data_IF_399167724336
#
_entry.id   IF_399167724336
#
_cell.length_a   1.000
_cell.length_b   1.000
_cell.length_c   1.000
_cell.angle_alpha   90.00
_cell.angle_beta   90.00
_cell.angle_gamma   90.00
#
_symmetry.space_group_name_H-M   'P 1'
#
loop_
_entity.id
_entity.type
_entity.pdbx_description
1 polymer ?
#
# COMPACT_ATOMS: atom_id res chain seq x y z
N UNK A 1 16.95 -13.83 2.33
CA UNK A 1 17.27 -14.06 1.08
C UNK A 1 17.19 -12.75 0.12
N UNK A 2 16.96 -11.38 0.80
CA UNK A 2 17.28 -10.86 -0.34
C UNK A 2 18.21 -9.73 0.03
N UNK A 3 19.05 -9.82 0.71
CA UNK A 3 20.22 -9.68 1.46
C UNK A 3 21.39 -9.93 0.80
N UNK A 4 21.05 -12.06 0.54
CA UNK A 4 21.65 -12.74 0.08
C UNK A 4 21.54 -12.33 -1.96
N UNK A 5 21.29 -11.57 -2.28
CA UNK A 5 20.51 -11.01 -3.55
C UNK A 5 21.32 -10.10 -3.54
N UNK A 6 21.06 -8.86 -2.49
CA UNK A 6 21.37 -7.40 -2.94
C UNK A 6 23.45 -7.64 -2.42
N UNK A 7 24.01 -8.82 -1.93
CA UNK A 7 25.38 -8.84 -1.96
C UNK A 7 25.74 -8.84 -3.40
N UNK A 8 25.15 -9.95 -4.27
CA UNK A 8 26.00 -9.85 -5.44
C UNK A 8 26.37 -8.62 -6.55
N UNK A 9 27.81 -8.86 -6.78
CA UNK A 9 28.39 -7.18 -7.19
C UNK A 9 27.78 -6.79 -8.46
N UNK A 10 27.30 -5.30 -8.45
CA UNK A 10 26.79 -4.93 -9.76
C UNK A 10 25.46 -5.24 -10.41
N UNK A 11 25.12 -6.13 -10.41
CA UNK A 11 23.48 -6.57 -10.96
C UNK A 11 22.64 -6.44 -9.19
N UNK A 12 22.84 -7.05 -7.99
CA UNK A 12 22.31 -7.25 -6.78
C UNK A 12 21.33 -6.20 -6.44
N UNK A 13 21.77 -4.47 -6.70
CA UNK A 13 20.77 -3.73 -6.48
C UNK A 13 19.86 -3.67 -7.04
N UNK A 14 20.08 -3.87 -8.38
CA UNK A 14 18.64 -3.96 -9.72
C UNK A 14 18.01 -5.07 -9.27
N UNK A 15 18.45 -6.42 -9.03
CA UNK A 15 17.52 -7.48 -8.74
C UNK A 15 16.67 -7.53 -7.58
N UNK A 16 17.14 -6.53 -7.02
CA UNK A 16 16.47 -6.28 -5.40
C UNK A 16 15.74 -5.39 -5.21
N UNK A 17 15.30 -4.33 -6.24
CA UNK A 17 14.56 -3.88 -6.67
C UNK A 17 13.41 -4.27 -7.60
N UNK A 18 13.59 -4.86 -8.72
CA UNK A 18 13.19 -5.42 -9.81
C UNK A 18 12.17 -6.54 -8.94
N UNK A 19 12.68 -7.50 -8.73
CA UNK A 19 11.77 -9.02 -7.82
C UNK A 19 10.93 -8.64 -7.61
N UNK A 20 10.69 -8.20 -6.53
CA UNK A 20 9.99 -7.49 -5.11
C UNK A 20 8.36 -6.78 -5.79
N UNK A 21 8.81 -5.92 -6.65
CA UNK A 21 7.94 -5.25 -7.70
C UNK A 21 7.06 -6.25 -8.71
N UNK A 22 7.71 -6.82 -9.58
CA UNK A 22 7.49 -8.13 -10.30
C UNK A 22 6.28 -9.17 -9.60
N UNK A 23 6.33 -9.18 -8.89
CA UNK A 23 5.97 -10.63 -7.79
C UNK A 23 4.36 -9.95 -7.36
N UNK A 24 4.72 -8.67 -6.73
CA UNK A 24 3.52 -8.19 -6.43
C UNK A 24 2.65 -7.48 -7.54
N UNK A 25 3.39 -6.73 -9.00
CA UNK A 25 2.45 -6.86 -10.01
C UNK A 25 1.56 -8.18 -10.74
N UNK A 26 2.21 -9.31 -10.54
CA UNK A 26 2.24 -10.45 -11.29
C UNK A 26 1.50 -10.91 -10.80
N UNK A 27 0.78 -11.11 -8.94
CA UNK A 27 -0.31 -11.41 -8.27
C UNK A 27 -0.98 -11.17 -8.37
N UNK A 28 -1.09 -9.50 -8.26
CA UNK A 28 -2.49 -8.69 -8.50
C UNK A 28 -3.23 -8.73 -9.89
N UNK A 29 -2.31 -8.50 -10.66
CA UNK A 29 -2.62 -8.63 -12.09
C UNK A 29 -3.31 -10.41 -12.59
N UNK A 30 -2.77 -11.38 -12.17
CA UNK A 30 -3.06 -12.52 -12.23
C UNK A 30 -4.29 -12.43 -11.39
N UNK A 31 -4.67 -12.28 -10.43
CA UNK A 31 -5.88 -12.24 -9.31
C UNK A 31 -7.16 -11.40 -10.13
N UNK A 32 -7.00 -10.27 -10.56
CA UNK A 32 -7.53 -9.50 -11.75
C UNK A 32 -8.28 -10.22 -12.86
N UNK A 33 -6.99 -10.79 -13.35
CA UNK A 33 -7.63 -11.58 -14.70
C UNK A 33 -8.50 -12.79 -14.70
N UNK A 34 -7.90 -13.50 -13.56
CA UNK A 34 -8.67 -14.83 -13.18
C UNK A 34 -9.77 -14.30 -12.75
N UNK A 35 -10.18 -13.45 -11.89
CA UNK A 35 -11.54 -12.83 -11.77
C UNK A 35 -13.04 -13.02 -12.85
N UNK A 36 -12.07 -11.82 -14.09
CA UNK A 36 -12.65 -11.98 -15.67
C UNK A 36 -13.14 -12.92 -15.80
N UNK A 37 -12.08 -14.12 -15.85
CA UNK A 37 -11.65 -15.39 -16.68
C UNK A 37 -13.49 -16.10 -15.80
N UNK A 38 -12.87 -16.55 -14.61
CA UNK A 38 -13.65 -17.29 -13.85
C UNK A 38 -15.22 -16.83 -14.00
N UNK A 39 -15.71 -15.98 -13.53
CA UNK A 39 -17.19 -15.15 -14.17
C UNK A 39 -17.44 -14.96 -15.58
N UNK A 40 -16.54 -14.48 -16.30
CA UNK A 40 -17.20 -15.14 -17.66
C UNK A 40 -17.22 -16.67 -18.39
N UNK A 41 -16.91 -17.45 -17.79
CA UNK A 41 -17.15 -18.86 -17.68
C UNK A 41 -17.98 -19.46 -17.48
N UNK A 42 -18.53 -19.20 -16.08
CA UNK A 42 -19.52 -18.99 -15.25
C UNK A 42 -20.77 -18.32 -15.81
N UNK A 43 -20.60 -17.45 -16.54
CA UNK A 43 -21.72 -16.71 -17.07
C UNK A 43 -21.86 -17.52 -18.44
N UNK A 44 -21.27 -18.50 -19.23
CA UNK A 44 -21.00 -19.15 -20.45
C UNK A 44 -20.26 -18.61 -21.53
N UNK A 45 -19.52 -17.64 -21.27
CA UNK A 45 -18.74 -16.83 -22.17
C UNK A 45 -17.20 -17.67 -22.20
N UNK A 46 -16.74 -18.31 -23.36
CA UNK A 46 -15.77 -18.75 -23.53
C UNK A 46 -14.31 -17.75 -23.74
N UNK A 47 -13.80 -18.31 -23.04
CA UNK A 47 -12.12 -17.11 -22.90
C UNK A 47 -11.09 -18.43 -24.31
N UNK A 48 -10.78 -17.26 -24.99
CA UNK A 48 -9.49 -18.16 -25.73
C UNK A 48 -8.38 -17.71 -25.20
N UNK A 49 -8.03 -17.28 -24.70
CA UNK A 49 -6.60 -16.63 -24.13
C UNK A 49 -6.35 -16.15 -22.91
N UNK A 50 -5.81 -16.46 -21.62
CA UNK A 50 -5.42 -16.39 -20.40
C UNK A 50 -4.70 -15.66 -20.22
N UNK A 51 -3.52 -14.50 -19.97
CA UNK A 51 -1.72 -14.51 -19.99
C UNK A 51 -1.84 -13.19 -18.69
N UNK A 52 -0.53 -13.68 -18.63
CA UNK A 52 -0.19 -13.27 -17.11
C UNK A 52 0.85 -12.73 -18.05
N UNK A 53 1.32 -10.96 -18.29
CA UNK A 53 2.23 -10.51 -18.97
C UNK A 53 1.54 -10.46 -20.04
N UNK A 54 2.18 -9.07 -20.84
CA UNK A 54 2.33 -8.78 -22.47
C UNK A 54 3.16 -9.02 -23.77
N UNK A 55 2.80 -9.42 -24.93
CA UNK A 55 3.60 -9.27 -26.03
C UNK A 55 3.67 -11.24 -26.10
N UNK A 56 5.34 -11.28 -26.86
CA UNK A 56 5.09 -12.87 -27.35
C UNK A 56 5.12 -13.73 -25.88
N UNK A 57 4.35 -15.06 -25.96
CA UNK A 57 4.40 -15.61 -25.02
C UNK A 57 5.74 -16.52 -24.96
N UNK A 58 6.04 -16.83 -23.76
CA UNK A 58 7.58 -17.43 -23.20
C UNK A 58 6.93 -18.83 -22.94
N UNK A 59 6.05 -19.22 -22.75
CA UNK A 59 5.20 -20.31 -22.14
C UNK A 59 3.65 -20.35 -22.76
N UNK A 60 3.45 -21.17 -22.50
CA UNK A 60 1.57 -21.50 -23.47
C UNK A 60 1.14 -23.18 -23.05
N UNK A 61 0.00 -23.00 -22.68
CA UNK A 61 -0.46 -24.58 -22.78
C UNK A 61 -2.17 -24.53 -22.50
N UNK A 62 -2.65 -25.38 -23.88
CA UNK A 62 -4.28 -24.81 -23.91
C UNK A 62 -4.57 -26.09 -22.68
N UNK A 63 -6.09 -25.30 -21.79
CA UNK A 63 -6.51 -26.42 -21.20
C UNK A 63 -7.68 -27.28 -21.24
N UNK A 64 -8.04 -28.09 -20.62
CA UNK A 64 -9.48 -28.95 -21.43
C UNK A 64 -10.72 -28.61 -21.87
N UNK A 65 -10.31 -26.75 -21.93
CA UNK A 65 -11.39 -26.10 -21.90
C UNK A 65 -11.60 -25.07 -23.14
N UNK A 66 -10.63 -25.71 -23.79
CA UNK A 66 -10.02 -24.82 -24.97
C UNK A 66 -9.50 -23.69 -24.57
N UNK A 67 -9.36 -22.67 -23.32
CA UNK A 67 -8.49 -21.51 -23.36
C UNK A 67 -7.07 -21.83 -23.24
N UNK A 68 -6.66 -21.09 -23.78
CA UNK A 68 -4.92 -21.64 -24.21
C UNK A 68 -4.57 -20.14 -23.20
N UNK A 69 -3.52 -20.60 -21.95
CA UNK A 69 -2.84 -20.49 -20.32
C UNK A 69 -1.29 -19.77 -21.24
N UNK A 70 -1.20 -18.66 -20.99
CA UNK A 70 0.40 -18.16 -21.15
C UNK A 70 1.05 -16.84 -20.23
N UNK A 71 2.15 -17.29 -20.07
CA UNK A 71 3.09 -16.29 -19.61
C UNK A 71 3.34 -15.35 -21.06
N UNK A 72 3.84 -13.88 -20.66
CA UNK A 72 4.13 -13.47 -21.63
C UNK A 72 5.65 -12.49 -21.14
N UNK A 73 5.88 -11.90 -22.33
CA UNK A 73 7.48 -11.91 -22.02
C UNK A 73 7.73 -10.27 -21.01
N UNK A 74 6.93 -9.80 -21.48
CA UNK A 74 6.46 -8.35 -20.30
C UNK A 74 6.21 -8.25 -19.08
N UNK A 75 6.09 -8.76 -17.87
CA UNK A 75 5.37 -9.55 -16.76
C UNK A 75 4.65 -8.20 -16.24
N UNK A 76 4.50 -6.80 -17.22
CA UNK A 76 3.48 -5.83 -16.94
C UNK A 76 2.33 -6.23 -17.11
N UNK A 77 1.00 -6.39 -16.79
CA UNK A 77 -0.07 -6.28 -16.82
C UNK A 77 -0.74 -7.96 -17.18
N UNK A 78 -1.70 -8.33 -17.74
CA UNK A 78 -2.21 -9.52 -18.24
C UNK A 78 -3.18 -8.85 -19.12
N UNK A 79 -4.21 -9.78 -19.68
CA UNK A 79 -5.58 -9.75 -20.08
C UNK A 79 -6.05 -10.86 -20.43
N UNK A 80 -7.61 -11.31 -20.34
CA UNK A 80 -8.29 -12.42 -20.67
C UNK A 80 -8.95 -11.88 -22.31
N UNK A 81 -8.73 -13.10 -23.11
CA UNK A 81 -9.41 -12.56 -24.65
C UNK A 81 -10.71 -13.45 -24.64
N UNK A 82 -11.75 -12.57 -24.23
CA UNK A 82 -12.76 -13.85 -24.74
C UNK A 82 -13.05 -13.87 -26.20
N UNK A 83 -13.84 -14.71 -26.90
CA UNK A 83 -14.24 -15.28 -28.10
C UNK A 83 -15.28 -13.93 -28.46
N UNK A 84 -15.10 -13.24 -29.25
CA UNK A 84 -15.51 -12.54 -30.04
C UNK A 84 -15.37 -10.62 -29.25
N UNK A 85 -14.67 -10.90 -28.77
CA UNK A 85 -14.21 -9.64 -28.12
C UNK A 85 -13.34 -8.44 -28.98
N UNK A 86 -13.94 -7.49 -29.06
CA UNK A 86 -13.71 -6.28 -29.95
C UNK A 86 -12.31 -5.75 -29.35
N UNK A 87 -10.86 -6.43 -29.92
CA UNK A 87 -9.88 -5.60 -29.20
C UNK A 87 -9.46 -4.67 -30.67
N UNK A 88 -9.08 -3.71 -30.65
CA UNK A 88 -8.50 -2.59 -31.33
C UNK A 88 -7.75 -2.86 -32.34
N UNK A 89 -7.17 -4.58 -32.98
CA UNK A 89 -6.16 -4.97 -33.41
C UNK A 89 -6.93 -6.05 -34.27
N UNK A 90 -8.29 -6.33 -33.85
CA UNK A 90 -8.99 -6.94 -35.67
C UNK A 90 -9.83 -7.00 -35.87
N UNK A 91 -9.39 -5.82 -36.85
CA UNK A 91 -10.55 -5.53 -38.00
C UNK A 91 -11.68 -6.55 -38.42
N UNK A 92 -11.41 -7.99 -37.77
CA UNK A 92 -11.91 -8.92 -38.94
C UNK A 92 -13.71 -9.36 -37.73
N UNK A 93 -14.51 -8.61 -37.28
CA UNK A 93 -15.28 -8.99 -36.06
C UNK A 93 -16.43 -8.71 -37.09
N UNK A 94 -16.63 -7.83 -38.21
CA UNK A 94 -17.92 -7.31 -38.49
C UNK A 94 -18.70 -8.82 -39.08
N UNK A 95 -17.96 -9.64 -39.84
CA UNK A 95 -18.54 -10.54 -40.23
C UNK A 95 -18.94 -12.32 -39.83
N UNK A 96 -18.29 -12.70 -38.85
CA UNK A 96 -18.53 -13.35 -38.06
C UNK A 96 -20.23 -13.99 -36.80
N UNK A 97 -20.84 -12.55 -36.84
CA UNK A 97 -22.00 -12.76 -35.79
C UNK A 97 -23.01 -13.18 -37.22
N UNK A 98 -23.17 -12.97 -38.54
CA UNK A 98 -24.07 -13.45 -39.50
C UNK A 98 -24.46 -14.84 -39.50
N UNK A 99 -23.56 -15.26 -39.48
CA UNK A 99 -23.69 -16.81 -40.25
C UNK A 99 -23.51 -17.88 -38.33
N UNK A 100 -23.56 -17.31 -37.39
CA UNK A 100 -23.57 -18.15 -35.97
C UNK A 100 -24.52 -18.45 -35.89
N UNK A 101 -24.83 -19.62 -35.45
CA UNK A 101 -26.37 -20.18 -34.54
C UNK A 101 -26.29 -19.41 -33.09
N UNK A 102 -28.08 -19.10 -33.20
CA UNK A 102 -28.32 -18.26 -31.44
C UNK A 102 -27.81 -18.87 -30.30
N UNK A 103 -27.42 -20.63 -30.06
CA UNK A 103 -26.91 -20.94 -29.48
C UNK A 103 -25.68 -20.59 -29.07
N UNK A 104 -24.63 -20.87 -30.36
CA UNK A 104 -23.14 -20.13 -30.23
C UNK A 104 -22.94 -18.82 -30.36
N UNK A 105 -23.81 -17.75 -30.41
CA UNK A 105 -23.89 -16.40 -30.21
C UNK A 105 -23.69 -16.07 -29.01
N UNK A 106 -24.42 -17.01 -27.57
CA UNK A 106 -24.00 -16.56 -26.27
C UNK A 106 -22.79 -16.74 -26.17
N UNK A 107 -21.89 -17.77 -26.70
CA UNK A 107 -20.46 -18.21 -26.34
C UNK A 107 -19.60 -17.06 -26.91
N UNK A 108 -20.60 -15.59 -27.17
CA UNK A 108 -19.07 -14.75 -27.74
C UNK A 108 -19.73 -13.57 -26.47
N UNK A 109 -18.26 -12.94 -26.23
CA UNK A 109 -18.81 -11.56 -25.39
C UNK A 109 -19.76 -10.66 -25.91
N UNK A 110 -19.70 -10.22 -27.36
CA UNK A 110 -20.35 -9.47 -27.41
C UNK A 110 -22.09 -9.95 -27.52
N UNK A 111 -22.12 -11.07 -27.81
CA UNK A 111 -23.42 -11.63 -27.84
C UNK A 111 -24.08 -11.77 -26.73
N UNK A 112 -23.66 -11.73 -25.41
CA UNK A 112 -23.63 -12.43 -23.94
C UNK A 112 -24.75 -11.31 -23.31
N UNK A 113 -25.72 -12.11 -22.75
CA UNK A 113 -26.67 -11.02 -22.03
C UNK A 113 -25.92 -9.66 -21.34
N UNK A 114 -26.86 -8.72 -21.36
CA UNK A 114 -25.92 -7.48 -20.87
C UNK A 114 -25.73 -8.13 -19.32
N UNK A 115 -26.38 -8.44 -18.79
CA UNK A 115 -25.85 -8.73 -16.81
C UNK A 115 -24.56 -9.68 -17.31
N UNK A 116 -24.08 -10.96 -17.78
CA UNK A 116 -23.44 -11.38 -17.75
C UNK A 116 -22.01 -10.55 -17.98
N UNK A 117 -22.37 -9.77 -19.06
CA UNK A 117 -20.80 -9.25 -19.59
C UNK A 117 -20.34 -8.22 -18.47
N UNK A 118 -22.00 -7.42 -17.79
CA UNK A 118 -21.65 -6.63 -16.58
C UNK A 118 -20.75 -6.91 -15.67
N UNK A 119 -21.15 -8.66 -14.99
CA UNK A 119 -20.88 -9.01 -13.50
C UNK A 119 -19.51 -10.17 -14.63
N UNK A 120 -19.11 -10.33 -15.65
CA UNK A 120 -17.60 -10.67 -16.20
C UNK A 120 -16.77 -9.48 -16.40
N UNK A 121 -16.70 -8.16 -16.50
CA UNK A 121 -16.49 -7.24 -16.15
C UNK A 121 -16.24 -6.68 -14.84
N UNK A 122 -17.02 -6.19 -14.21
CA UNK A 122 -17.13 -5.98 -12.90
C UNK A 122 -16.18 -7.11 -11.68
N UNK A 123 -15.83 -8.60 -12.39
CA UNK A 123 -15.14 -9.54 -11.52
C UNK A 123 -13.89 -9.39 -11.83
N UNK A 124 -12.98 -8.47 -12.00
CA UNK A 124 -11.59 -8.42 -11.97
C UNK A 124 -11.41 -7.28 -11.11
N UNK A 125 -12.03 -6.05 -11.05
CA UNK A 125 -11.90 -5.53 -9.55
C UNK A 125 -12.12 -5.93 -8.38
N UNK A 126 -13.26 -6.79 -8.14
CA UNK A 126 -14.00 -7.47 -7.23
C UNK A 126 -12.91 -8.54 -7.07
N UNK A 127 -12.42 -9.11 -7.57
CA UNK A 127 -11.45 -10.03 -7.33
C UNK A 127 -10.23 -9.65 -6.34
N UNK A 128 -9.78 -8.57 -7.45
CA UNK A 128 -8.70 -7.63 -6.22
C UNK A 128 -9.46 -7.34 -4.89
N UNK A 129 -10.02 -6.85 -4.27
CA UNK A 129 -10.80 -6.75 -3.16
C UNK A 129 -11.34 -7.61 -2.61
N UNK A 130 -11.71 -8.79 -3.04
CA UNK A 130 -11.73 -9.99 -2.33
C UNK A 130 -10.45 -10.35 -1.79
N UNK A 131 -9.29 -10.33 -2.99
CA UNK A 131 -7.80 -10.93 -2.24
C UNK A 131 -7.28 -10.04 -1.32
N UNK A 132 -7.47 -8.68 -1.40
CA UNK A 132 -7.32 -7.43 -0.72
C UNK A 132 -7.70 -8.35 1.20
N UNK A 133 -9.15 -8.17 1.33
CA UNK A 133 -9.93 -9.05 2.75
C UNK A 133 -9.39 -9.81 2.60
N UNK A 134 -9.06 -11.12 2.09
CA UNK A 134 -7.94 -12.45 2.65
C UNK A 134 -7.07 -12.11 3.21
N UNK A 135 -6.12 -11.68 2.80
CA UNK A 135 -5.19 -10.81 2.94
C UNK A 135 -5.05 -10.48 4.50
N UNK A 136 -5.50 -9.57 4.45
CA UNK A 136 -5.33 -8.63 5.78
C UNK A 136 -6.66 -9.16 7.04
N UNK A 137 -7.19 -10.60 6.61
CA UNK A 137 -8.31 -10.83 7.41
C UNK A 137 -7.22 -12.12 8.16
N UNK A 138 -6.03 -12.60 6.71
CA UNK A 138 -5.50 -13.58 7.30
C UNK A 138 -3.99 -12.67 8.39
N UNK A 139 -3.37 -11.73 7.88
CA UNK A 139 -3.13 -11.32 9.04
C UNK A 139 -2.84 -10.73 10.52
N UNK A 140 -4.26 -10.41 10.54
CA UNK A 140 -4.96 -9.78 11.58
C UNK A 140 -5.40 -11.26 12.82
N UNK A 141 -5.60 -12.09 11.79
CA UNK A 141 -5.92 -13.13 12.77
C UNK A 141 -4.82 -13.92 13.14
N UNK A 142 -3.24 -14.03 12.40
CA UNK A 142 -2.32 -14.60 12.84
C UNK A 142 -1.41 -13.64 13.69
N UNK A 143 -1.40 -12.81 14.02
CA UNK A 143 -0.93 -11.51 14.11
C UNK A 143 -1.61 -11.08 15.39
N UNK A 144 -3.16 -11.12 15.55
CA UNK A 144 -3.84 -10.83 16.75
C UNK A 144 -4.21 -9.42 16.32
N UNK A 145 -4.69 -9.27 16.92
CA UNK A 145 -5.35 -7.34 17.45
C UNK A 145 -4.68 -6.70 18.66
N UNK A 146 -3.88 -5.65 18.85
CA UNK A 146 -3.50 -4.81 20.12
C UNK A 146 -4.86 -4.73 21.22
N UNK A 147 -4.49 -4.93 22.27
CA UNK A 147 -5.24 -4.88 23.09
C UNK A 147 -5.91 -3.18 23.46
N UNK A 148 -6.60 -2.90 23.67
CA UNK A 148 -6.83 -1.01 23.66
C UNK A 148 -6.49 -1.05 25.51
N UNK A 149 -6.62 -2.11 26.31
CA UNK A 149 -6.39 -1.72 28.12
C UNK A 149 -4.95 -1.73 27.75
N UNK A 150 -4.46 -0.56 28.60
CA UNK A 150 -3.18 -0.15 28.75
C UNK A 150 -2.16 -0.90 29.48
N UNK A 151 -2.51 -2.38 29.07
CA UNK A 151 -1.53 -3.66 29.38
C UNK A 151 -0.31 -3.88 29.31
N UNK A 152 1.28 -3.51 29.86
CA UNK A 152 2.47 -3.76 28.57
C UNK A 152 2.23 -4.52 28.30
N UNK A 153 2.70 -5.23 27.13
CA UNK A 153 2.61 -6.70 26.05
C UNK A 153 4.37 -6.71 26.04
N UNK A 154 5.06 -5.50 25.64
CA UNK A 154 6.66 -6.24 25.54
C UNK A 154 7.12 -4.37 25.69
N UNK A 155 8.48 -4.35 26.15
CA UNK A 155 9.26 -3.05 26.54
C UNK A 155 10.05 -3.25 25.63
N UNK A 156 10.50 -2.11 24.90
CA UNK A 156 12.13 -2.01 24.29
C UNK A 156 12.95 -2.45 25.15
N UNK A 157 14.01 -3.09 24.26
CA UNK A 157 15.44 -3.50 25.29
C UNK A 157 16.02 -2.56 26.25
N UNK A 158 15.91 -0.92 25.39
CA UNK A 158 16.84 -0.15 26.18
C UNK A 158 16.34 0.48 27.34
N UNK A 159 14.91 0.02 27.26
CA UNK A 159 14.33 1.08 28.66
C UNK A 159 13.97 -0.13 30.02
N UNK A 160 13.88 -1.73 29.56
CA UNK A 160 13.92 -2.97 30.27
C UNK A 160 14.91 -2.38 31.57
N UNK A 161 16.32 -2.25 30.80
CA UNK A 161 17.37 -2.37 31.67
C UNK A 161 17.39 -1.46 32.59
N UNK A 162 16.62 0.09 32.58
CA UNK A 162 17.03 1.18 33.27
C UNK A 162 15.96 1.84 34.32
N UNK A 163 14.65 0.57 33.83
CA UNK A 163 12.88 1.34 34.92
C UNK A 163 12.65 -0.26 35.21
N UNK A 164 11.61 0.09 36.32
CA UNK A 164 11.43 -1.31 37.15
C UNK A 164 9.61 -1.56 36.30
N UNK A 165 9.29 -1.63 35.08
CA UNK A 165 8.46 -1.36 34.48
C UNK A 165 8.78 -3.17 33.72
N UNK A 166 7.25 -3.63 33.78
CA UNK A 166 7.58 -5.34 33.50
C UNK A 166 6.29 -5.38 32.52
N UNK A 167 6.33 -6.11 31.79
CA UNK A 167 5.43 -6.88 30.93
C UNK A 167 4.68 -7.41 31.91
N UNK A 168 2.99 -7.24 31.63
CA UNK A 168 1.81 -7.68 32.50
C UNK A 168 1.09 -6.20 33.04
N UNK A 169 2.23 -5.32 33.11
CA UNK A 169 1.78 -4.13 34.05
C UNK A 169 0.49 -3.63 33.46
N UNK A 170 -0.75 -3.23 34.00
CA UNK A 170 -1.94 -2.75 34.13
C UNK A 170 -1.37 -0.82 34.37
N UNK A 171 -1.08 0.21 33.10
CA UNK A 171 -0.83 1.52 33.74
C UNK A 171 -2.12 2.19 33.65
N UNK A 172 -2.32 2.31 35.36
CA UNK A 172 -3.45 3.46 35.72
C UNK A 172 -3.37 4.98 35.19
N UNK A 173 -2.02 5.86 35.70
CA UNK A 173 -1.84 6.76 35.36
C UNK A 173 -0.48 6.65 35.18
N UNK A 174 0.10 8.30 34.51
CA UNK A 174 1.73 8.56 34.22
C UNK A 174 1.29 9.84 34.55
N UNK A 175 1.98 10.31 35.56
CA UNK A 175 2.58 11.55 36.29
C UNK A 175 0.86 12.47 36.23
N UNK A 176 0.44 11.36 36.98
CA UNK A 176 -1.06 11.77 37.26
C UNK A 176 -2.16 11.61 36.64
N UNK A 177 -1.68 12.14 34.99
CA UNK A 177 -2.50 11.90 34.29
C UNK A 177 -3.07 10.18 33.85
N UNK A 178 -4.65 10.07 34.03
CA UNK A 178 -4.95 8.98 33.73
C UNK A 178 -5.09 8.76 32.27
N UNK A 179 -4.74 6.79 32.35
CA UNK A 179 -4.51 6.21 31.43
C UNK A 179 -5.60 5.09 31.17
N UNK A 180 -6.63 5.36 30.15
CA UNK A 180 -7.52 4.24 29.82
C UNK A 180 -7.90 3.60 28.86
N UNK A 181 -6.86 3.63 27.77
CA UNK A 181 -6.46 3.14 26.70
C UNK A 181 -5.17 3.00 26.24
N UNK A 182 -4.39 2.97 25.37
CA UNK A 182 -3.12 3.00 24.52
C UNK A 182 -3.21 4.19 23.72
N UNK A 183 -4.61 4.91 23.48
CA UNK A 183 -4.56 6.01 22.69
C UNK A 183 -4.12 7.40 23.52
N UNK A 184 -4.42 7.13 24.63
CA UNK A 184 -4.26 8.11 25.86
C UNK A 184 -2.83 8.91 25.96
N UNK A 185 -2.46 7.86 25.51
CA UNK A 185 -0.44 8.29 25.75
C UNK A 185 0.20 9.17 24.43
N UNK A 186 -1.32 10.11 23.53
CA UNK A 186 -1.23 11.01 22.51
C UNK A 186 -1.17 12.08 23.53
N UNK A 187 -2.00 12.83 24.78
CA UNK A 187 -1.88 13.24 25.67
C UNK A 187 -0.50 14.02 25.92
N UNK A 188 0.36 13.16 25.71
CA UNK A 188 2.38 13.12 25.65
C UNK A 188 2.60 14.30 24.51
N UNK A 189 2.09 14.19 23.47
CA UNK A 189 2.75 14.46 22.57
C UNK A 189 2.76 16.24 22.24
N UNK A 190 2.04 16.86 23.26
CA UNK A 190 1.90 18.13 23.53
C UNK A 190 2.93 18.67 24.37
N UNK A 191 3.45 17.98 25.22
CA UNK A 191 4.85 18.16 25.94
C UNK A 191 5.73 18.13 25.15
N UNK A 192 6.54 19.79 25.65
CA UNK A 192 7.03 20.86 25.09
C UNK A 192 9.03 19.89 25.58
N UNK A 193 9.27 19.55 26.79
CA UNK A 193 10.02 19.23 28.07
C UNK A 193 9.53 17.90 28.23
N UNK A 194 10.41 16.62 27.12
CA UNK A 194 10.06 15.29 28.05
C UNK A 194 10.95 14.98 29.08
N UNK A 195 10.63 14.99 30.22
CA UNK A 195 11.41 14.43 30.57
C UNK A 195 12.36 13.20 31.05
N UNK A 196 13.48 12.83 31.65
CA UNK A 196 13.66 11.50 31.40
C UNK A 196 13.14 10.51 32.13
N UNK A 197 12.08 10.90 32.91
CA UNK A 197 11.72 9.58 34.03
C UNK A 197 10.42 10.39 34.44
N UNK A 198 9.36 9.85 34.10
CA UNK A 198 8.05 9.94 34.90
C UNK A 198 7.45 8.90 35.80
N UNK A 199 6.23 9.83 36.61
CA UNK A 199 6.02 8.61 37.86
C UNK A 199 5.24 7.84 37.30
N UNK A 200 4.74 6.50 37.20
CA UNK A 200 3.59 5.28 36.57
C UNK A 200 2.96 4.82 37.59
N UNK A 201 1.66 5.50 37.60
CA UNK A 201 1.03 4.27 38.89
C UNK A 201 0.68 3.15 37.97
N UNK A 202 1.03 2.03 38.35
CA UNK A 202 0.74 0.56 37.59
C UNK A 202 -0.32 -0.48 38.60
N UNK A 203 -1.16 -1.48 37.84
CA UNK A 203 -1.20 -2.72 38.68
C UNK A 203 -0.51 -3.91 38.47
N UNK A 204 0.15 -4.60 39.01
CA UNK A 204 1.04 -5.61 39.09
C UNK A 204 0.38 -6.64 40.17
N UNK A 205 0.39 -7.75 39.74
CA UNK A 205 -0.23 -9.03 40.35
C UNK A 205 -1.27 -8.56 41.87
N UNK A 206 -2.31 -7.55 41.45
CA UNK A 206 -3.50 -6.88 41.81
C UNK A 206 -3.17 -5.27 43.09
N UNK A 207 -1.97 -5.87 42.97
CA UNK A 207 -1.36 -4.26 43.74
C UNK A 207 -0.84 -3.46 43.18
N UNK A 208 -1.13 -1.92 43.49
CA UNK A 208 -1.03 -0.73 43.04
C UNK A 208 0.80 -0.34 43.87
N UNK A 209 1.24 0.51 42.94
CA UNK A 209 2.28 0.30 42.52
C UNK A 209 3.15 1.71 41.89
N UNK A 210 4.01 2.21 42.56
CA UNK A 210 4.17 3.67 42.01
C UNK A 210 5.95 3.35 41.92
N UNK A 211 6.05 3.60 40.22
CA UNK A 211 7.26 3.19 39.46
C UNK A 211 7.87 4.01 38.95
N UNK A 212 9.11 4.20 38.68
CA UNK A 212 9.91 5.33 37.91
C UNK A 212 9.50 4.52 36.26
N UNK A 213 9.83 5.10 35.27
CA UNK A 213 9.49 4.36 34.07
C UNK A 213 9.93 5.78 33.18
N UNK A 214 9.76 5.23 31.72
CA UNK A 214 10.95 6.60 30.67
C UNK A 214 9.74 7.38 30.47
N UNK A 215 9.88 8.51 29.53
CA UNK A 215 8.55 9.37 29.02
C UNK A 215 7.93 8.22 27.77
N UNK A 216 6.44 8.37 27.81
CA UNK A 216 5.96 7.15 27.05
C UNK A 216 6.22 7.36 25.28
N UNK A 217 6.60 8.40 25.03
CA UNK A 217 6.69 8.94 24.12
C UNK A 217 8.18 9.30 23.26
N UNK A 218 8.87 8.41 23.58
CA UNK A 218 10.50 8.47 23.15
C UNK A 218 10.75 8.40 21.84
N UNK A 219 11.61 8.71 21.22
CA UNK A 219 12.22 9.06 19.63
C UNK A 219 12.40 7.81 19.25
N UNK A 220 11.56 6.93 19.71
CA UNK A 220 11.66 5.38 19.06
C UNK A 220 11.17 5.52 17.64
N UNK A 221 12.17 4.90 16.77
CA UNK A 221 11.06 5.02 15.47
C UNK A 221 10.30 3.54 15.31
N UNK A 222 8.90 4.31 15.01
CA UNK A 222 7.92 3.06 14.62
C UNK A 222 7.81 2.67 13.53
N UNK A 223 8.01 3.41 12.30
CA UNK A 223 8.18 2.77 11.09
C UNK A 223 9.17 3.75 10.20
N UNK A 224 9.51 3.13 9.41
CA UNK A 224 10.42 4.11 8.22
C UNK A 224 9.61 4.03 6.55
N UNK A 225 9.48 5.61 6.26
CA UNK A 225 8.87 5.54 5.27
C UNK A 225 9.63 4.82 3.84
N UNK A 226 9.20 4.48 3.12
CA UNK A 226 9.89 3.84 1.71
C UNK A 226 10.54 4.80 1.37
N UNK A 227 11.25 4.92 0.67
CA UNK A 227 11.92 5.98 -0.37
C UNK A 227 12.32 7.69 0.47
N UNK A 228 12.42 7.21 1.83
CA UNK A 228 12.72 8.50 2.85
C UNK A 228 14.21 8.77 2.93
N UNK A 229 14.18 10.21 3.52
CA UNK A 229 16.01 10.06 4.27
C UNK A 229 16.12 9.15 5.13
N UNK A 230 14.83 8.40 5.95
CA UNK A 230 15.42 7.89 6.90
C UNK A 230 15.47 6.19 6.47
N UNK A 231 15.02 5.81 5.45
CA UNK A 231 15.15 4.53 4.57
C UNK A 231 16.53 4.48 3.88
N UNK A 232 16.62 5.70 3.40
CA UNK A 232 18.56 5.53 2.85
C UNK A 232 19.82 5.77 3.82
N UNK A 233 19.36 6.79 5.10
CA UNK A 233 20.23 6.38 6.29
C UNK A 233 20.30 5.26 6.65
N UNK A 234 19.66 4.09 6.53
CA UNK A 234 19.67 2.60 7.19
C UNK A 234 19.05 3.24 8.36
N UNK A 235 18.20 4.34 8.61
CA UNK A 235 17.49 3.92 9.92
C UNK A 235 16.16 2.49 10.05
N UNK A 236 16.11 1.85 10.75
CA UNK A 236 15.15 0.84 11.10
C UNK A 236 14.12 1.01 11.90
N UNK A 237 13.25 -0.17 11.93
CA UNK A 237 12.24 0.19 13.10
C UNK A 237 12.46 -0.27 14.70
N UNK A 238 12.11 0.70 15.36
CA UNK A 238 12.89 -0.24 16.72
C UNK A 238 14.21 0.70 16.84
N UNK A 239 14.82 1.48 16.11
CA UNK A 239 15.72 2.53 16.65
C UNK A 239 15.45 3.58 17.76
N UNK A 240 16.13 3.45 18.59
CA UNK A 240 15.94 4.99 19.61
C UNK A 240 16.82 6.13 19.25
N UNK A 241 16.48 6.89 18.79
CA UNK A 241 16.88 7.68 18.47
C UNK A 241 17.46 8.73 19.76
N UNK A 242 19.07 8.83 20.01
CA UNK A 242 19.30 9.80 21.20
C UNK A 242 19.92 11.07 20.77
N UNK A 243 20.42 11.57 19.30
CA UNK A 243 20.98 12.73 18.90
C UNK A 243 20.72 12.99 17.56
N UNK A 244 20.18 14.00 17.94
CA UNK A 244 20.42 14.89 16.45
C UNK A 244 21.05 16.27 16.42
N UNK A 245 22.32 15.96 15.13
CA UNK A 245 23.23 17.08 15.46
C UNK A 245 23.49 17.54 16.41
N UNK A 246 24.24 16.71 16.92
CA UNK A 246 24.83 16.68 18.44
C UNK A 246 23.92 16.92 20.21
N UNK A 247 22.62 17.61 19.05
CA UNK A 247 21.96 17.84 20.22
C UNK A 247 21.22 16.45 20.64
N UNK A 248 21.08 16.66 22.42
CA UNK A 248 20.07 15.28 22.70
C UNK A 248 18.84 15.16 22.65
N UNK A 249 18.17 14.37 22.13
CA UNK A 249 17.02 14.03 22.09
C UNK A 249 16.42 13.02 23.26
N UNK A 250 15.45 13.51 23.58
CA UNK A 250 14.58 12.19 24.35
C UNK A 250 12.94 12.12 23.98
N UNK A 251 11.90 13.32 23.03
CA UNK A 251 10.91 12.97 22.86
C UNK A 251 10.77 12.56 21.26
N UNK A 252 10.13 11.86 20.66
CA UNK A 252 10.21 12.14 19.35
C UNK A 252 9.24 13.48 18.95
N UNK A 253 8.52 14.30 19.59
CA UNK A 253 8.21 15.50 19.14
C UNK A 253 9.61 16.29 19.33
N UNK A 254 10.29 16.63 20.34
CA UNK A 254 11.44 17.13 20.64
C UNK A 254 12.49 17.08 18.94
N UNK A 255 12.64 15.55 18.31
CA UNK A 255 13.16 15.24 17.29
C UNK A 255 12.46 16.14 15.86
N UNK A 256 10.67 15.87 15.94
CA UNK A 256 10.55 16.59 15.34
C UNK A 256 9.94 18.18 14.91
N UNK A 257 10.17 19.04 16.00
CA UNK A 257 10.65 20.30 16.29
C UNK A 257 12.18 20.52 15.92
N UNK A 258 13.16 19.89 15.82
CA UNK A 258 14.62 20.21 15.63
C UNK A 258 14.59 19.98 14.17
N UNK A 259 13.89 18.63 13.60
CA UNK A 259 14.03 18.81 12.24
C UNK A 259 13.24 19.69 11.31
N UNK A 260 12.26 19.78 11.80
CA UNK A 260 11.29 20.84 11.09
C UNK A 260 11.63 22.74 11.42
N UNK A 261 12.78 22.83 12.15
CA UNK A 261 13.28 24.23 12.36
C UNK A 261 14.79 23.67 11.41
N UNK A 262 15.30 22.71 11.00
CA UNK A 262 16.43 22.74 10.68
C UNK A 262 16.67 22.84 8.63
N UNK A 263 17.43 23.33 8.58
CA UNK A 263 17.93 23.69 6.67
C UNK A 263 17.97 22.11 6.35
N UNK A 264 17.69 21.89 5.07
CA UNK A 264 17.64 20.64 4.08
C UNK A 264 19.71 20.46 4.19
N UNK A 265 20.32 19.86 4.82
CA UNK A 265 21.42 19.44 4.52
C UNK A 265 22.01 18.47 5.35
N UNK A 266 23.55 17.74 5.12
CA UNK A 266 23.33 16.68 5.80
C UNK A 266 23.51 16.34 7.31
N UNK A 267 22.99 15.86 7.88
CA UNK A 267 22.85 15.85 9.31
C UNK A 267 23.80 13.70 10.18
N UNK A 268 24.22 14.55 11.19
CA UNK A 268 24.72 13.39 11.99
C UNK A 268 23.47 13.27 13.16
N UNK A 269 22.99 11.70 12.74
CA UNK A 269 22.19 11.15 14.00
C UNK A 269 22.62 10.36 14.50
N UNK A 270 22.48 10.11 16.02
CA UNK A 270 23.08 9.14 16.93
C UNK A 270 21.81 8.16 17.14
N UNK A 271 21.87 6.57 17.00
CA UNK A 271 20.81 5.78 17.18
C UNK A 271 21.36 4.60 18.07
N UNK A 272 20.64 4.20 18.83
CA UNK A 272 20.79 3.13 19.77
C UNK A 272 20.21 1.58 19.06
N UNK A 273 20.73 0.50 18.33
CA UNK A 273 20.24 -0.69 17.64
C UNK A 273 20.42 -1.59 18.46
N UNK A 274 19.90 -2.41 19.47
CA UNK A 274 20.56 -3.68 19.66
C UNK A 274 21.37 -2.97 20.78
N UNK A 275 21.40 -2.08 21.85
CA UNK A 275 21.96 -1.77 22.46
C UNK A 275 23.61 -1.34 22.39
N UNK A 276 23.37 -1.02 20.94
CA UNK A 276 24.70 -0.11 20.30
C UNK A 276 24.42 0.52 19.88
N UNK A 277 25.63 2.05 20.08
CA UNK A 277 25.71 3.07 19.56
C UNK A 277 25.61 3.14 17.85
N UNK A 278 24.97 3.85 17.26
CA UNK A 278 24.89 3.54 15.72
C UNK A 278 25.17 5.32 15.13
N UNK A 279 26.06 5.92 14.58
CA UNK A 279 26.01 7.01 14.00
C UNK A 279 25.67 6.82 12.26
N UNK A 280 24.92 7.47 11.96
CA UNK A 280 23.95 7.24 10.65
C UNK A 280 23.98 9.34 10.47
N UNK A 281 24.14 9.57 9.02
CA UNK A 281 24.53 10.53 7.73
C UNK A 281 22.88 10.62 7.64
N UNK A 282 22.27 11.99 7.50
CA UNK A 282 20.82 11.76 7.24
C UNK A 282 20.86 13.24 6.13
N UNK A 283 20.20 13.01 5.45
CA UNK A 283 19.80 14.30 4.86
C UNK A 283 18.26 14.50 4.79
N UNK A 284 17.90 15.53 5.78
CA UNK A 284 16.38 15.76 5.46
C UNK A 284 15.75 16.75 4.50
N UNK A 285 14.66 16.48 4.18
CA UNK A 285 14.09 17.04 2.85
C UNK A 285 12.63 17.96 3.49
N UNK A 286 12.15 19.08 2.30
CA UNK A 286 11.44 19.55 2.37
C UNK A 286 10.06 18.78 1.55
N UNK A 287 9.13 18.46 2.82
CA UNK A 287 8.34 17.71 1.92
C UNK A 287 6.67 18.93 1.94
N UNK A 288 6.09 18.83 1.36
CA UNK A 288 4.48 19.23 1.33
C UNK A 288 3.52 18.33 1.77
N UNK A 289 3.23 18.97 3.59
CA UNK A 289 1.87 18.66 4.20
C UNK A 289 0.64 19.11 4.05
N UNK A 290 -0.57 18.43 4.15
CA UNK A 290 -1.64 19.42 4.21
C UNK A 290 -1.73 19.28 6.35
N UNK A 291 -2.33 20.71 6.20
CA UNK A 291 -2.53 20.95 7.61
C UNK A 291 -3.63 20.41 7.92
N UNK A 292 -4.30 20.41 8.83
CA UNK A 292 -5.47 19.81 9.53
C UNK A 292 -6.89 20.94 8.93
N UNK A 293 -6.47 22.27 8.79
CA UNK A 293 -7.15 23.19 8.22
C UNK A 293 -6.88 23.51 6.47
N UNK A 294 -6.45 22.49 5.74
CA UNK A 294 -6.76 22.24 4.34
C UNK A 294 -5.13 23.36 4.07
N UNK A 295 -4.23 23.88 4.48
CA UNK A 295 -3.70 24.52 3.78
C UNK A 295 -2.25 23.84 3.57
N UNK A 296 -1.84 23.47 2.22
CA UNK A 296 -0.52 23.22 1.86
C UNK A 296 0.39 24.14 3.23
N UNK A 297 1.43 23.22 3.94
CA UNK A 297 2.74 23.52 4.31
C UNK A 297 3.65 22.71 4.02
N UNK A 298 5.08 23.39 3.89
CA UNK A 298 6.51 23.17 3.64
C UNK A 298 7.05 22.47 4.85
N UNK A 299 7.26 21.67 5.30
CA UNK A 299 7.79 20.70 6.16
C UNK A 299 9.05 20.32 6.39
N UNK A 300 10.30 20.12 6.81
CA UNK A 300 11.37 19.83 6.82
C UNK A 300 11.28 18.19 7.77
N UNK A 301 11.26 16.90 6.97
CA UNK A 301 11.02 15.89 7.04
C UNK A 301 11.83 15.11 6.83
N UNK A 302 12.41 13.59 7.71
CA UNK A 302 12.98 12.75 7.04
C UNK A 302 12.02 11.14 7.45
N UNK A 303 10.86 11.30 7.47
CA UNK A 303 9.77 10.23 7.01
C UNK A 303 9.89 9.18 7.72
N UNK A 304 9.90 9.44 9.15
CA UNK A 304 9.98 8.23 10.19
C UNK A 304 8.67 8.65 10.88
N UNK A 305 7.61 7.61 11.88
CA UNK A 305 6.90 7.37 12.49
C UNK A 305 7.25 7.32 13.95
N UNK A 306 6.21 8.04 14.94
CA UNK A 306 6.95 8.01 16.31
C UNK A 306 6.17 6.03 16.77
N UNK A 307 7.32 6.02 17.46
CA UNK A 307 7.17 4.40 18.06
C UNK A 307 6.75 4.56 19.16
N UNK A 308 6.66 3.96 20.10
CA UNK A 308 6.15 4.19 21.33
C UNK A 308 7.02 2.99 22.59
N UNK A 309 7.13 3.16 23.77
CA UNK A 309 8.22 3.01 24.83
C UNK A 309 8.00 1.19 25.40
N UNK A 310 6.75 1.09 25.16
CA UNK A 310 6.00 -0.33 25.01
C UNK A 310 5.06 -0.12 24.42
N UNK A 311 4.37 -1.89 23.95
CA UNK A 311 3.09 -2.55 22.89
C UNK A 311 2.38 -2.61 23.91
N UNK A 312 1.08 -2.67 23.48
CA UNK A 312 0.06 -3.58 23.98
C UNK A 312 0.32 -5.17 24.10
N UNK A 313 -0.61 -5.64 25.06
CA UNK A 313 -0.76 -6.81 24.84
C UNK A 313 -1.61 -7.12 23.53
N UNK A 314 -1.25 -8.18 23.07
CA UNK A 314 -2.34 -8.84 21.78
C UNK A 314 -3.24 -9.71 22.30
N UNK A 315 -4.43 -9.50 21.55
CA UNK A 315 -5.60 -10.49 21.78
C UNK A 315 -5.62 -11.16 20.39
N UNK A 316 -5.74 -13.00 20.97
CA UNK A 316 -6.35 -12.97 19.70
C UNK A 316 -7.66 -12.90 19.38
N UNK A 317 -8.07 -12.97 17.75
CA UNK A 317 -9.54 -12.44 17.34
C UNK A 317 -10.06 -14.04 16.73
N UNK A 318 -11.66 -13.64 16.31
CA UNK A 318 -12.16 -14.65 15.89
C UNK A 318 -11.90 -14.81 14.33
N UNK A 319 -12.23 -15.79 13.64
CA UNK A 319 -11.92 -15.50 12.43
C UNK A 319 -13.30 -14.72 11.44
N UNK A 320 -14.40 -14.43 12.09
CA UNK A 320 -15.64 -13.53 11.50
C UNK A 320 -14.71 -12.34 12.02
N UNK A 321 -14.62 -11.59 13.04
CA UNK A 321 -13.68 -10.48 13.52
C UNK A 321 -12.41 -9.89 12.53
N UNK A 322 -11.52 -11.10 12.15
CA UNK A 322 -10.96 -11.24 11.14
C UNK A 322 -11.35 -10.54 9.68
N UNK A 323 -12.27 -11.29 9.22
CA UNK A 323 -13.18 -11.16 7.96
C UNK A 323 -13.27 -9.34 7.86
N UNK A 324 -14.20 -8.79 9.02
CA UNK A 324 -14.98 -7.96 9.23
C UNK A 324 -13.93 -6.63 9.32
N UNK A 325 -12.62 -6.99 10.34
CA UNK A 325 -11.61 -6.34 10.05
C UNK A 325 -10.69 -6.22 8.41
N UNK A 326 -10.38 -7.30 7.78
CA UNK A 326 -10.25 -7.26 6.18
C UNK A 326 -11.39 -6.53 5.59
N UNK A 327 -12.09 -6.27 5.33
CA UNK A 327 -13.41 -5.43 4.87
C UNK A 327 -13.02 -4.35 4.90
N UNK A 328 -13.19 -3.48 6.33
CA UNK A 328 -12.88 -2.50 6.81
C UNK A 328 -11.82 -1.73 6.54
N UNK A 329 -10.76 -2.78 6.45
CA UNK A 329 -9.53 -2.25 6.29
C UNK A 329 -9.34 -2.22 4.35
N UNK A 330 -9.67 -2.73 3.83
CA UNK A 330 -10.11 -2.65 2.57
C UNK A 330 -10.79 -1.43 2.18
N UNK A 331 -12.19 -0.98 2.45
CA UNK A 331 -12.94 0.22 2.79
C UNK A 331 -12.06 0.99 2.84
N UNK A 332 -11.21 1.22 4.16
CA UNK A 332 -10.28 2.43 4.58
C UNK A 332 -9.51 2.80 3.02
N UNK A 333 -9.08 2.12 2.21
CA UNK A 333 -7.84 2.03 1.42
C UNK A 333 -8.99 2.71 0.48
N UNK A 334 -9.64 1.98 0.26
CA UNK A 334 -10.86 2.98 -1.31
C UNK A 334 -11.32 4.45 -0.62
N UNK A 335 -11.43 4.32 0.09
CA UNK A 335 -12.26 5.59 1.10
C UNK A 335 -10.71 6.40 0.84
N UNK A 336 -9.80 6.21 1.13
CA UNK A 336 -8.24 6.97 0.77
C UNK A 336 -7.72 7.16 -0.14
N UNK A 337 -8.55 6.52 -1.04
CA UNK A 337 -7.86 6.43 -2.68
C UNK A 337 -8.76 7.59 -3.33
N UNK A 338 -10.02 7.82 -3.10
CA UNK A 338 -11.15 8.74 -3.54
C UNK A 338 -10.89 10.20 -2.84
N UNK A 339 -10.12 10.48 -1.31
CA UNK A 339 -9.67 11.25 -0.94
C UNK A 339 -8.66 12.04 -0.85
N UNK A 340 -7.82 11.42 -1.83
CA UNK A 340 -6.04 11.40 -2.08
C UNK A 340 -6.48 12.26 -3.58
N UNK A 341 -7.44 11.86 -4.63
CA UNK A 341 -7.85 12.00 -5.77
C UNK A 341 -8.64 13.10 -5.84
N UNK A 342 -9.60 13.32 -4.43
CA UNK A 342 -10.14 15.12 -4.99
C UNK A 342 -9.51 16.19 -4.11
N UNK A 343 -8.40 15.58 -3.47
CA UNK A 343 -7.03 16.33 -3.01
C UNK A 343 -6.57 17.11 -4.06
N UNK A 344 -5.95 15.89 -5.20
CA UNK A 344 -5.18 15.82 -6.36
C UNK A 344 -6.12 17.05 -7.50
N UNK A 345 -7.09 17.05 -7.65
CA UNK A 345 -7.98 17.67 -8.52
C UNK A 345 -8.25 18.85 -7.66
N UNK A 346 -8.59 19.10 -6.03
CA UNK A 346 -8.76 20.63 -5.46
C UNK A 346 -6.92 21.44 -5.44
N UNK A 347 -6.13 20.83 -6.06
CA UNK A 347 -4.81 21.56 -5.97
C UNK A 347 -4.02 21.62 -4.53
N UNK A 348 -4.79 20.93 -3.80
CA UNK A 348 -4.80 20.48 -2.30
C UNK A 348 -3.16 19.67 -1.92
N UNK A 349 -3.45 18.81 -2.77
CA UNK A 349 -1.77 17.80 -3.16
C UNK A 349 -1.22 18.12 -4.40
N UNK A 350 0.16 17.91 -4.71
CA UNK A 350 0.70 18.44 -5.97
C UNK A 350 0.68 16.81 -6.79
N UNK A 351 0.48 16.93 -8.14
CA UNK A 351 0.54 15.93 -8.73
C UNK A 351 1.82 15.15 -8.83
N UNK A 352 2.94 16.35 -8.66
CA UNK A 352 4.57 15.80 -8.25
C UNK A 352 4.95 14.65 -7.20
N UNK A 353 3.32 14.80 -6.10
CA UNK A 353 3.60 13.41 -4.85
C UNK A 353 3.31 11.97 -5.67
N UNK A 354 2.61 11.87 -6.12
CA UNK A 354 2.44 10.85 -6.93
C UNK A 354 3.52 10.25 -7.84
N UNK A 355 3.27 8.57 -7.03
CA UNK A 355 4.67 7.82 -7.65
C UNK A 355 4.24 6.97 -9.47
N UNK A 356 5.35 6.78 -9.65
CA UNK A 356 5.62 5.72 -11.07
C UNK A 356 5.35 4.02 -10.44
N UNK A 357 6.12 3.70 -11.88
CA UNK A 357 6.01 2.59 -11.65
C UNK A 357 7.37 1.97 -10.82
N UNK A 358 8.59 3.19 -11.33
CA UNK A 358 9.85 3.81 -10.15
C UNK A 358 9.74 3.56 -9.26
N UNK A 359 8.91 4.43 -8.95
CA UNK A 359 8.55 4.77 -7.19
C UNK A 359 7.84 3.25 -6.41
N UNK A 360 7.28 2.70 -7.17
CA UNK A 360 6.35 1.73 -6.45
C UNK A 360 7.49 0.51 -6.43
N UNK A 361 8.58 0.47 -7.23
CA UNK A 361 9.54 -0.69 -7.30
C UNK A 361 10.09 -0.54 -6.37
N UNK A 362 10.53 1.09 -5.83
CA UNK A 362 11.49 1.61 -4.50
C UNK A 362 10.90 0.94 -3.33
N UNK A 363 9.56 1.65 -3.18
CA UNK A 363 8.78 0.70 -2.33
C UNK A 363 8.91 -0.68 -2.29
N UNK A 364 8.53 -1.33 -3.02
CA UNK A 364 8.27 -2.58 -3.19
C UNK A 364 9.61 -3.47 -2.80
N UNK A 365 10.69 -3.08 -2.84
CA UNK A 365 11.86 -3.20 -2.58
C UNK A 365 12.23 -3.11 -1.10
N UNK A 366 11.58 -1.94 -0.61
CA UNK A 366 12.38 -1.38 1.03
C UNK A 366 11.27 -2.47 1.63
N UNK A 367 9.91 -2.30 1.33
CA UNK A 367 8.87 -2.84 2.08
C UNK A 367 9.45 -4.88 2.32
N UNK A 368 10.29 -5.11 1.29
CA UNK A 368 10.48 -6.71 1.15
C UNK A 368 11.52 -6.34 1.88
N UNK A 369 12.57 -5.80 2.53
CA UNK A 369 13.48 -5.86 3.66
C UNK A 369 12.98 -5.88 4.93
N UNK A 370 11.76 -4.86 5.16
CA UNK A 370 11.30 -4.69 6.18
C UNK A 370 10.55 -6.11 7.13
N UNK A 371 10.07 -6.92 5.91
CA UNK A 371 9.37 -8.06 6.50
C UNK A 371 8.23 -8.83 5.89
N UNK A 372 7.92 -10.35 6.15
CA UNK A 372 7.57 -10.73 4.55
C UNK A 372 5.55 -10.33 4.79
N UNK A 373 5.51 -10.23 6.34
CA UNK A 373 4.27 -9.33 6.39
C UNK A 373 4.16 -7.77 5.77
N UNK A 374 4.72 -7.37 5.68
CA UNK A 374 4.86 -5.86 5.68
C UNK A 374 4.40 -6.27 4.19
N UNK A 375 5.28 -7.22 3.57
CA UNK A 375 5.50 -7.40 2.07
C UNK A 375 4.11 -7.65 1.45
N UNK A 376 3.38 -8.90 2.47
CA UNK A 376 1.74 -9.65 1.49
C UNK A 376 1.10 -8.30 2.24
N UNK A 377 1.29 -7.43 2.84
CA UNK A 377 0.27 -6.53 3.38
C UNK A 377 0.61 -5.51 2.04
N UNK A 378 1.56 -5.09 1.91
CA UNK A 378 1.84 -4.08 0.31
C UNK A 378 1.42 -4.36 -0.59
N UNK A 379 0.98 -6.26 -0.71
CA UNK A 379 0.43 -6.63 -2.06
C UNK A 379 -1.88 -6.56 -2.10
N UNK A 380 -1.99 -6.31 -0.78
CA UNK A 380 -3.06 -6.35 -0.27
C UNK A 380 -3.69 -4.78 -1.00
N UNK A 381 -2.67 -3.97 -0.46
CA UNK A 381 -2.82 -2.35 -0.22
C UNK A 381 -2.73 -1.84 -1.84
N UNK A 382 -1.61 -2.46 -2.71
CA UNK A 382 -1.75 -2.37 -4.46
C UNK A 382 -2.73 -3.14 -5.25
N UNK A 383 -3.09 -4.33 -4.20
CA UNK A 383 -4.26 -5.13 -5.14
C UNK A 383 -5.85 -3.98 -5.04
N UNK A 384 -6.12 -3.49 -3.78
CA UNK A 384 -7.12 -2.93 -3.38
C UNK A 384 -7.16 -0.83 -4.47
N UNK A 385 -5.91 -1.22 -4.69
CA UNK A 385 -5.86 0.10 -5.17
C UNK A 385 -5.96 0.15 -7.02
N UNK A 386 -5.09 -0.93 -7.47
CA UNK A 386 -5.70 -1.25 -8.58
C UNK A 386 -6.91 -1.49 -8.92
N UNK A 387 -7.88 -2.03 -8.22
CA UNK A 387 -9.17 -2.46 -8.78
C UNK A 387 -9.91 -1.50 -8.08
N UNK A 388 -9.77 -0.57 -7.67
CA UNK A 388 -10.30 1.35 -7.32
C UNK A 388 -9.75 1.47 -9.01
N UNK A 389 -8.70 1.57 -8.94
CA UNK A 389 -8.58 2.31 -10.07
C UNK A 389 -9.10 2.14 -11.06
N UNK A 390 -9.04 0.85 -11.34
CA UNK A 390 -10.31 -0.27 -13.05
C UNK A 390 -11.63 0.17 -12.61
N UNK A 391 -12.13 0.50 -11.94
CA UNK A 391 -13.46 0.66 -11.39
C UNK A 391 -13.72 2.43 -11.89
N UNK A 392 -12.60 3.05 -12.53
CA UNK A 392 -13.31 4.79 -12.58
C UNK A 392 -13.71 4.58 -13.74
N UNK A 393 -14.46 5.52 -14.08
CA UNK A 393 -15.29 5.55 -15.13
C UNK A 393 -14.53 6.24 -16.60
N UNK A 394 -13.29 5.58 -16.72
CA UNK A 394 -12.05 5.81 -17.93
C UNK A 394 -12.30 4.47 -19.16
N UNK A 395 -12.73 5.12 -20.46
CA UNK A 395 -12.77 4.29 -21.11
C UNK A 395 -12.02 3.31 -21.97
N UNK A 396 -10.91 3.17 -21.27
CA UNK A 396 -9.81 2.16 -21.25
C UNK A 396 -9.68 0.79 -20.01
N UNK A 397 -10.77 1.31 -18.64
CA UNK A 397 -10.43 0.35 -17.67
C UNK A 397 -11.76 0.06 -17.69
N UNK A 398 -12.06 -0.93 -16.64
CA UNK A 398 -13.01 -2.16 -16.82
C UNK A 398 -14.83 -1.22 -16.21
N UNK A 399 -14.23 -0.02 -15.29
CA UNK A 399 -15.37 1.38 -15.27
C UNK A 399 -16.39 1.73 -16.10
N UNK A 400 -14.98 2.11 -17.30
CA UNK A 400 -15.66 2.89 -18.49
C UNK A 400 -16.48 1.87 -19.11
N UNK A 401 -16.23 0.22 -19.62
CA UNK A 401 -17.04 -0.86 -20.03
C UNK A 401 -18.63 -0.36 -18.79
N UNK A 402 -17.98 -1.00 -17.84
CA UNK A 402 -19.32 -0.79 -16.46
C UNK A 402 -20.42 0.48 -16.97
N UNK A 403 -19.68 1.40 -17.02
CA UNK A 403 -20.44 2.53 -17.69
C UNK A 403 -20.95 2.24 -19.17
N UNK A 404 -20.63 2.00 -19.53
CA UNK A 404 -20.96 1.74 -21.25
C UNK A 404 -22.02 0.51 -21.12
N UNK A 405 -22.31 -0.34 -20.21
CA UNK A 405 -23.43 -1.40 -19.78
C UNK A 405 -24.18 -0.80 -19.57
N UNK A 406 -24.11 0.28 -18.44
CA UNK A 406 -25.26 1.57 -17.39
C UNK A 406 -26.13 1.86 -18.84
N UNK A 407 -25.41 2.83 -19.36
CA UNK A 407 -25.95 3.89 -20.47
C UNK A 407 -26.50 2.18 -21.49
N UNK A 408 -26.23 0.96 -21.84
CA UNK A 408 -26.96 0.72 -22.44
C UNK A 408 -28.43 -0.29 -21.79
N UNK A 409 -27.98 -0.42 -20.47
CA UNK A 409 -29.44 -0.59 -19.73
C UNK A 409 -30.37 0.14 -19.84
N UNK A 410 -30.10 1.58 -19.53
CA UNK A 410 -30.80 2.48 -19.83
C UNK A 410 -32.05 3.16 -20.68
N UNK A 411 -30.31 3.31 -21.76
CA UNK A 411 -30.90 3.97 -23.18
C UNK A 411 -31.52 2.62 -23.90
N UNK A 412 -31.21 1.94 -23.85
CA UNK A 412 -31.87 0.06 -24.43
C UNK A 412 -31.05 0.78 -26.00
N UNK A 413 -29.90 1.64 -25.95
CA UNK A 413 -29.19 1.59 -27.57
C UNK A 413 -28.17 1.41 -26.71
N UNK A 414 -26.83 0.48 -27.69
CA UNK A 414 -25.58 0.60 -27.65
C UNK A 414 -24.92 2.16 -27.32
N UNK A 415 -23.88 2.36 -27.39
CA UNK A 415 -22.83 3.71 -27.03
C UNK A 415 -22.44 4.13 -28.48
N UNK A 416 -22.71 4.84 -28.91
CA UNK A 416 -21.89 5.31 -30.62
C UNK A 416 -20.45 4.39 -30.29
N UNK A 417 -20.05 4.45 -31.26
CA UNK A 417 -18.67 3.03 -31.54
C UNK A 417 -17.57 4.33 -31.78
N UNK A 418 -18.20 5.93 -32.18
CA UNK A 418 -16.80 7.07 -32.66
C UNK A 418 -16.62 7.40 -31.54
N UNK A 419 -17.83 7.63 -30.62
CA UNK A 419 -17.40 8.18 -29.47
C UNK A 419 -16.79 7.74 -28.39
N UNK A 420 -16.94 6.59 -28.05
CA UNK A 420 -16.20 5.04 -27.27
C UNK A 420 -14.89 5.35 -28.02
N UNK A 421 -15.02 4.84 -29.27
CA UNK A 421 -12.95 5.19 -29.83
C UNK A 421 -12.30 6.19 -29.74
N UNK A 422 -12.69 7.50 -29.54
CA UNK A 422 -12.70 8.87 -29.73
C UNK A 422 -11.92 8.74 -27.91
N UNK A 423 -13.34 8.97 -27.29
CA UNK A 423 -12.79 8.60 -25.74
C UNK A 423 -11.54 7.54 -25.09
N UNK A 424 -11.72 6.74 -25.28
CA UNK A 424 -10.50 5.25 -25.12
C UNK A 424 -9.49 6.20 -26.03
N UNK A 425 -9.30 6.90 -27.27
CA UNK A 425 -7.79 7.38 -27.28
C UNK A 425 -7.59 8.66 -26.49
N UNK A 426 -8.02 9.50 -26.35
CA UNK A 426 -8.09 10.46 -25.07
C UNK A 426 -7.82 9.86 -23.78
N UNK A 427 -8.53 8.99 -23.25
CA UNK A 427 -7.95 8.63 -21.91
C UNK A 427 -6.67 7.57 -22.01
N UNK A 428 -6.45 6.92 -23.38
CA UNK A 428 -5.14 6.86 -23.59
C UNK A 428 -3.59 7.33 -23.47
N UNK A 429 -4.23 8.25 -24.32
CA UNK A 429 -3.11 9.48 -24.61
C UNK A 429 -2.87 10.48 -22.98
N UNK A 430 -4.40 10.64 -22.41
CA UNK A 430 -3.83 11.03 -20.85
C UNK A 430 -3.08 10.50 -19.76
N UNK A 431 -3.43 9.08 -20.24
CA UNK A 431 -2.95 7.77 -19.31
C UNK A 431 -1.48 7.71 -19.60
N UNK A 432 -1.01 8.11 -20.85
CA UNK A 432 0.45 7.62 -21.49
C UNK A 432 1.21 8.60 -20.72
N UNK A 433 1.06 10.07 -21.07
CA UNK A 433 0.92 11.59 -20.40
C UNK A 433 1.32 11.67 -19.06
N UNK A 434 0.45 10.81 -17.91
CA UNK A 434 0.34 10.86 -17.27
C UNK A 434 1.51 9.61 -16.55
N UNK A 435 1.78 8.48 -16.90
CA UNK A 435 2.68 8.17 -16.33
C UNK A 435 4.03 8.37 -17.14
N UNK A 436 4.14 9.25 -18.31
CA UNK A 436 5.80 9.38 -18.78
C UNK A 436 5.86 10.92 -17.24
N UNK A 437 4.96 11.43 -16.96
CA UNK A 437 5.12 12.73 -16.33
C UNK A 437 5.47 11.90 -15.31
N UNK A 438 4.72 11.23 -14.51
CA UNK A 438 4.92 10.77 -12.87
C UNK A 438 6.34 9.91 -13.11
N UNK A 439 6.88 8.92 -14.44
CA UNK A 439 8.11 8.34 -14.35
C UNK A 439 8.92 8.97 -14.31
N UNK A 440 9.27 10.58 -15.14
CA UNK A 440 9.92 11.32 -14.84
C UNK A 440 10.19 12.17 -13.51
N UNK A 441 9.39 12.12 -13.06
CA UNK A 441 9.35 12.69 -11.43
C UNK A 441 10.13 12.05 -10.74
N UNK A 442 9.96 10.41 -10.76
CA UNK A 442 10.64 9.65 -10.17
C UNK A 442 11.86 9.55 -10.38
N UNK A 443 12.43 9.76 -11.52
CA UNK A 443 13.79 9.87 -12.14
C UNK A 443 14.27 11.29 -11.70
N UNK A 444 13.66 12.12 -11.24
CA UNK A 444 14.35 13.58 -10.94
C UNK A 444 14.49 12.96 -9.47
N UNK A 445 13.91 12.60 -8.47
CA UNK A 445 13.71 12.50 -7.74
C UNK A 445 14.93 11.44 -7.00
N UNK A 446 15.25 10.57 -7.70
CA UNK A 446 16.08 9.48 -7.75
C UNK A 446 17.46 9.94 -7.65
N UNK A 447 17.66 11.22 -9.14
CA UNK A 447 18.79 11.70 -9.66
C UNK A 447 19.46 13.05 -8.50
N UNK A 448 18.60 13.46 -7.64
CA UNK A 448 18.73 14.75 -6.60
C UNK A 448 18.47 14.18 -5.30
N UNK A 449 18.69 12.40 -5.42
CA UNK A 449 18.95 11.72 -4.10
C UNK A 449 20.49 11.10 -4.30
N UNK A 450 21.05 11.44 -5.38
CA UNK A 450 22.44 11.15 -5.45
C UNK A 450 23.59 12.42 -5.65
N UNK A 451 22.95 13.54 -5.65
CA UNK A 451 23.40 14.70 -5.13
C UNK A 451 23.33 15.42 -3.82
#
# INVERSE_FOLDING_TARGET
MMELLASIPIIGGTISLVIPFLIVISIVVFIHEYGHYIVGRWCGIHAEVFSVGMGRPIFSKIDKNGTKWQISLIPLGGYVKFLGDINASSTSSKNITETVGKYEKLRYFSGAKLHHRFLTVAAGPLANFILSIIIFSFIIFWSGKPSEEPIIGTIHSTIEQNFDLQVGDLIESIHGQKIDNFSDFNTFLTMKNAPQSMKYKIIRNNKKLLVDGPFPLLAIVGSVMPVSPASQAGLKTNDLIVSFDKLPIVSFNQLRIIIFASEPAEREMTVIRNGKKISLKIFPRVREFQSGNGALSKEVSIGVSSGIAFTPTIKSISIVESIKFGALKTLQIIRGSIESISLIFTGQISVKNLQGPIGIAHVSSDIAKSGVIDFISLIAIISTSIGFLNLLPLPVLDGGHLLSFAYEAISRRKPNELFIHYSALLAISALLTLMVFVSFNDIIRMVLFWK
#
